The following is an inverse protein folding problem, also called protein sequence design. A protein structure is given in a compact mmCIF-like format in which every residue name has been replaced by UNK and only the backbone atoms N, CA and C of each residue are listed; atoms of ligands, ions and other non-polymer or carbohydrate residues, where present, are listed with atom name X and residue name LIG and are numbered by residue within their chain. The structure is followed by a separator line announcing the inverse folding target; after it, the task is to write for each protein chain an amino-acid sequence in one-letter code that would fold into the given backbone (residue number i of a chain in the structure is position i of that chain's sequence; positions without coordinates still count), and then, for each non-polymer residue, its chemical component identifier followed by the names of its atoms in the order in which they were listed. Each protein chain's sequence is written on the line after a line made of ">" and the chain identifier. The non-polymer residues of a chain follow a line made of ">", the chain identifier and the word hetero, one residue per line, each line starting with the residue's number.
data_IF_143891892320
#
_entry.id   IF_143891892320
#
_cell.length_a   1.000
_cell.length_b   1.000
_cell.length_c   1.000
_cell.angle_alpha   90.00
_cell.angle_beta   90.00
_cell.angle_gamma   90.00
#
_symmetry.space_group_name_H-M   'P 1'
#
loop_
_entity.id
_entity.type
_entity.pdbx_description
1 polymer ?
#
# COMPACT_ATOMS: atom_id res chain seq x y z
N UNK A 1 8.26 17.93 1.08
CA UNK A 1 7.34 17.09 2.13
C UNK A 1 7.66 15.50 1.95
N UNK A 2 6.88 14.65 0.74
CA UNK A 2 7.52 13.03 0.52
C UNK A 2 8.62 12.85 1.11
N UNK A 3 9.88 13.30 0.89
CA UNK A 3 11.37 13.06 0.91
C UNK A 3 11.63 13.03 2.26
N UNK A 4 10.89 14.19 3.42
CA UNK A 4 10.88 13.68 4.40
C UNK A 4 9.95 13.27 5.26
N UNK A 5 8.96 13.32 5.04
CA UNK A 5 8.16 12.46 5.54
C UNK A 5 8.05 10.34 5.35
N UNK A 6 8.45 10.23 4.65
CA UNK A 6 8.98 8.25 4.33
C UNK A 6 10.18 8.14 5.58
N UNK A 7 11.08 8.72 5.51
CA UNK A 7 12.34 8.46 6.47
C UNK A 7 11.79 8.42 7.82
N UNK A 8 10.84 9.20 8.22
CA UNK A 8 10.05 9.62 9.42
C UNK A 8 9.41 8.39 9.91
N UNK A 9 8.32 7.74 8.79
CA UNK A 9 7.09 7.21 8.85
C UNK A 9 8.21 5.62 9.38
N UNK A 10 8.88 5.11 8.16
CA UNK A 10 10.11 4.11 8.37
C UNK A 10 10.18 4.33 9.49
N UNK A 11 11.06 5.49 10.23
CA UNK A 11 12.00 5.62 11.86
C UNK A 11 10.53 5.08 12.76
N UNK A 12 9.51 5.68 12.45
CA UNK A 12 8.19 5.46 13.37
C UNK A 12 7.49 3.90 13.22
N UNK A 13 7.59 3.09 12.65
CA UNK A 13 7.23 2.10 12.17
C UNK A 13 8.18 0.62 12.88
N UNK A 14 9.43 1.17 12.60
CA UNK A 14 10.62 0.21 13.85
C UNK A 14 10.79 0.35 15.33
N UNK A 15 10.42 2.11 15.25
CA UNK A 15 9.74 2.12 17.05
C UNK A 15 8.99 1.60 17.42
N UNK A 16 7.65 1.79 17.07
CA UNK A 16 6.58 0.81 16.86
C UNK A 16 6.54 -0.51 17.00
N UNK A 17 7.47 -1.07 16.67
CA UNK A 17 7.25 -2.80 16.68
C UNK A 17 8.52 -2.98 18.18
N UNK A 18 9.60 -1.98 18.35
CA UNK A 18 9.74 -1.75 19.51
C UNK A 18 9.11 -2.07 21.35
N UNK A 19 8.29 -0.61 20.67
CA UNK A 19 7.14 -0.17 21.61
C UNK A 19 6.29 -1.67 22.29
N UNK A 20 5.58 -2.63 20.76
CA UNK A 20 4.82 -4.02 21.15
C UNK A 20 5.79 -4.98 21.45
N UNK A 21 6.79 -5.15 21.10
CA UNK A 21 7.85 -6.05 22.21
C UNK A 21 8.02 -5.45 23.36
N UNK A 22 8.38 -4.48 23.88
CA UNK A 22 8.52 -4.47 25.20
C UNK A 22 7.06 -4.30 26.17
N UNK A 23 5.75 -4.43 25.23
CA UNK A 23 4.46 -5.00 26.11
C UNK A 23 4.67 -6.44 26.32
N UNK A 24 5.45 -7.35 25.83
CA UNK A 24 5.56 -8.50 26.03
C UNK A 24 6.31 -8.33 27.29
N UNK A 25 6.75 -7.57 28.36
CA UNK A 25 7.74 -8.05 29.40
C UNK A 25 9.25 -7.55 29.11
N UNK A 26 9.67 -7.09 28.01
CA UNK A 26 10.88 -7.21 27.56
C UNK A 26 11.59 -5.46 27.98
N UNK A 27 13.13 -5.53 28.15
CA UNK A 27 13.72 -4.38 28.34
C UNK A 27 14.40 -3.66 27.25
N UNK A 28 13.94 -2.65 27.11
CA UNK A 28 14.25 -1.60 25.84
C UNK A 28 15.82 -2.08 24.94
N UNK A 29 16.28 -2.60 25.65
CA UNK A 29 17.65 -3.03 24.55
C UNK A 29 17.55 -4.60 24.65
N UNK A 30 16.91 -5.08 25.16
CA UNK A 30 16.61 -6.80 24.91
C UNK A 30 15.07 -6.72 24.09
N UNK A 31 14.03 -5.84 23.56
CA UNK A 31 13.69 -6.11 22.54
C UNK A 31 14.12 -5.40 21.28
N UNK A 32 15.34 -4.31 21.29
CA UNK A 32 15.99 -3.63 20.24
C UNK A 32 16.43 -5.16 19.81
N UNK A 33 17.50 -6.11 20.37
CA UNK A 33 18.25 -6.84 20.19
C UNK A 33 17.36 -8.15 19.33
N UNK A 34 16.44 -8.10 20.11
CA UNK A 34 15.24 -9.44 19.40
C UNK A 34 14.69 -9.41 18.31
N UNK A 35 14.55 -7.47 18.02
CA UNK A 35 13.86 -7.35 16.55
C UNK A 35 15.10 -7.23 15.52
N UNK A 36 16.70 -7.23 15.68
CA UNK A 36 17.38 -6.96 15.07
C UNK A 36 18.18 -8.18 14.66
N UNK A 37 17.64 -8.99 15.77
CA UNK A 37 18.02 -10.69 15.26
C UNK A 37 17.24 -11.67 14.62
N UNK A 38 16.08 -10.66 14.66
CA UNK A 38 14.66 -11.50 13.92
C UNK A 38 14.58 -10.96 12.73
N UNK A 39 15.08 -10.02 12.12
CA UNK A 39 15.21 -9.01 11.11
C UNK A 39 15.97 -10.50 9.16
N UNK A 40 15.06 -10.08 8.55
CA UNK A 40 15.43 -10.22 7.44
C UNK A 40 16.96 -9.65 6.73
N UNK A 41 18.02 -10.54 5.86
CA UNK A 41 19.78 -9.30 6.01
C UNK A 41 19.63 -8.54 5.10
N UNK A 42 18.37 -8.30 4.28
CA UNK A 42 18.28 -7.21 3.12
C UNK A 42 17.25 -5.55 4.12
N UNK A 43 16.80 -6.20 5.33
CA UNK A 43 15.87 -5.27 6.00
C UNK A 43 16.91 -4.60 7.30
N UNK A 44 17.85 -5.88 7.92
CA UNK A 44 18.39 -5.71 9.05
C UNK A 44 19.63 -4.02 8.81
N UNK A 45 19.69 -3.20 7.87
CA UNK A 45 20.39 -2.13 7.36
C UNK A 45 19.49 -1.31 7.82
N UNK A 46 18.72 -1.19 7.38
CA UNK A 46 17.77 0.38 7.69
C UNK A 46 17.05 0.32 9.05
N UNK A 47 16.81 -1.07 9.79
CA UNK A 47 16.09 -0.90 10.79
C UNK A 47 17.49 -1.11 11.96
N UNK A 48 18.69 -1.45 12.08
CA UNK A 48 19.71 -1.15 12.40
C UNK A 48 20.13 0.46 12.52
N UNK A 49 20.21 1.34 11.74
CA UNK A 49 20.70 2.56 11.52
C UNK A 49 19.18 3.18 12.43
N UNK A 50 17.82 3.20 12.42
CA UNK A 50 17.05 3.74 13.12
C UNK A 50 17.34 3.21 14.73
N UNK A 51 17.47 1.91 15.04
CA UNK A 51 17.15 1.78 16.51
C UNK A 51 18.45 1.41 17.04
N UNK A 52 19.80 1.27 16.58
CA UNK A 52 21.25 1.23 17.37
C UNK A 52 21.52 2.10 18.31
N UNK A 53 21.02 3.65 17.83
CA UNK A 53 21.19 4.44 19.24
C UNK A 53 20.08 4.43 20.24
N UNK A 54 19.73 3.87 20.08
CA UNK A 54 18.45 3.69 21.58
C UNK A 54 18.80 2.57 22.29
N UNK A 55 19.98 1.75 22.11
CA UNK A 55 19.91 0.80 23.24
C UNK A 55 20.59 1.53 23.90
N UNK A 56 21.44 2.12 24.39
CA UNK A 56 22.25 2.79 25.40
C UNK A 56 21.25 3.76 26.00
N UNK A 57 20.08 4.08 25.31
CA UNK A 57 19.11 5.25 26.26
C UNK A 57 18.34 4.99 27.39
N UNK A 58 18.11 5.72 28.02
CA UNK A 58 17.14 5.43 28.83
C UNK A 58 15.47 5.25 28.46
N UNK A 59 14.75 4.43 29.38
CA UNK A 59 13.64 4.28 28.99
C UNK A 59 12.95 5.64 28.72
N UNK A 60 13.10 6.66 29.15
CA UNK A 60 12.29 8.14 29.00
C UNK A 60 12.76 9.11 28.11
N UNK A 61 13.81 8.83 27.57
CA UNK A 61 14.42 9.56 26.30
C UNK A 61 14.08 8.96 25.09
N UNK A 62 13.96 7.68 24.84
CA UNK A 62 12.98 6.79 24.08
C UNK A 62 11.74 7.11 23.94
N UNK A 63 11.39 7.28 24.92
CA UNK A 63 9.68 7.70 24.88
C UNK A 63 9.80 9.21 24.21
N UNK A 64 10.53 9.88 25.23
CA UNK A 64 10.30 11.47 24.15
C UNK A 64 10.62 11.60 22.49
N UNK A 65 11.72 10.68 22.51
CA UNK A 65 12.30 10.79 20.97
C UNK A 65 11.09 10.49 20.45
N UNK A 66 10.67 9.40 20.35
CA UNK A 66 9.08 8.54 19.58
C UNK A 66 8.04 9.52 19.68
N UNK A 67 7.62 9.92 21.00
CA UNK A 67 6.70 10.88 20.94
C UNK A 67 7.18 12.25 19.95
N UNK A 68 8.05 12.80 19.75
CA UNK A 68 8.81 13.84 19.33
C UNK A 68 8.34 13.68 17.30
N UNK A 69 8.83 12.21 17.00
CA UNK A 69 8.62 11.62 16.18
C UNK A 69 7.64 11.24 15.35
N UNK A 70 6.24 10.77 16.42
CA UNK A 70 5.11 10.98 15.62
C UNK A 70 4.52 12.59 15.99
N UNK A 71 5.08 13.12 16.64
CA UNK A 71 4.34 14.88 16.50
C UNK A 71 4.80 15.13 14.87
N UNK A 72 5.76 14.96 14.45
CA UNK A 72 6.79 15.61 13.33
C UNK A 72 6.19 14.62 12.20
N UNK A 73 5.99 13.40 12.32
CA UNK A 73 4.98 12.21 11.40
C UNK A 73 3.42 13.22 11.58
N UNK A 74 2.77 13.14 12.36
CA UNK A 74 1.75 13.61 12.38
C UNK A 74 1.48 14.92 11.61
N UNK A 75 1.95 15.77 11.92
CA UNK A 75 2.39 17.51 10.97
C UNK A 75 2.65 17.11 9.30
N UNK A 76 3.30 16.53 9.20
CA UNK A 76 3.54 16.21 7.72
C UNK A 76 2.77 15.71 6.84
N UNK A 77 1.86 14.44 7.51
CA UNK A 77 1.19 13.81 7.19
C UNK A 77 0.03 14.98 7.15
N UNK A 78 -0.76 15.33 7.95
CA UNK A 78 -1.63 16.54 7.98
C UNK A 78 -1.18 17.49 6.93
N UNK A 79 -0.15 18.50 6.61
CA UNK A 79 0.17 19.14 5.05
C UNK A 79 -0.01 18.50 4.06
N UNK A 80 0.80 17.27 3.83
CA UNK A 80 0.50 16.63 2.43
C UNK A 80 -1.22 16.32 2.14
N UNK A 81 -2.40 16.27 3.54
CA UNK A 81 -3.68 16.13 3.12
C UNK A 81 -4.20 17.31 2.83
N UNK A 82 -3.62 18.23 3.45
CA UNK A 82 -3.86 20.02 3.04
C UNK A 82 -3.68 19.72 1.76
N UNK A 83 -2.61 19.78 0.95
CA UNK A 83 -2.29 19.83 -0.30
C UNK A 83 -3.10 19.13 -1.31
N UNK A 84 -3.64 17.60 -0.99
CA UNK A 84 -4.34 16.44 -1.57
C UNK A 84 -5.35 17.57 -1.80
N UNK A 85 -6.25 17.42 -0.46
CA UNK A 85 -7.80 18.28 -0.28
C UNK A 85 -7.86 19.66 -1.28
N UNK A 86 -6.50 20.38 -1.38
CA UNK A 86 -6.51 21.81 -1.65
C UNK A 86 -6.77 21.70 -3.28
N UNK A 87 -5.52 20.56 -3.90
CA UNK A 87 -5.60 20.13 -5.63
C UNK A 87 -6.67 19.37 -5.64
N UNK A 88 -7.30 18.45 -5.31
CA UNK A 88 -8.95 17.67 -5.57
C UNK A 88 -10.24 18.68 -5.62
N UNK A 89 -9.71 19.88 -4.36
CA UNK A 89 -10.72 20.66 -4.29
C UNK A 89 -11.10 22.09 -5.45
N UNK A 90 -9.48 22.44 -6.35
CA UNK A 90 -9.20 23.08 -7.38
C UNK A 90 -9.77 22.59 -8.41
N UNK A 91 -9.71 20.82 -8.80
CA UNK A 91 -10.41 20.59 -10.06
C UNK A 91 -11.92 20.39 -10.12
N UNK A 92 -12.59 20.06 -8.78
CA UNK A 92 -13.91 20.59 -8.75
C UNK A 92 -14.62 21.72 -9.10
N UNK A 93 -13.38 22.92 -8.88
CA UNK A 93 -13.75 24.09 -8.33
C UNK A 93 -13.89 24.95 -9.89
N UNK A 94 -12.76 23.93 -10.58
CA UNK A 94 -12.41 24.39 -11.79
C UNK A 94 -14.03 23.89 -12.98
N UNK A 95 -14.81 23.36 -12.67
CA UNK A 95 -15.70 22.60 -13.04
C UNK A 95 -17.21 23.09 -12.84
N UNK A 96 -17.18 23.83 -11.18
CA UNK A 96 -19.03 24.62 -10.98
C UNK A 96 -18.68 25.89 -11.88
N UNK A 97 -19.63 26.61 -12.41
CA UNK A 97 -19.65 27.21 -13.45
C UNK A 97 -20.20 28.36 -12.68
N UNK A 98 -20.53 28.39 -11.10
CA UNK A 98 -20.51 29.58 -10.05
C UNK A 98 -19.42 29.74 -9.42
N UNK A 99 -17.64 29.11 -10.06
CA UNK A 99 -16.71 29.49 -9.33
C UNK A 99 -16.17 30.64 -10.11
N UNK A 100 -15.34 31.82 -9.25
CA UNK A 100 -14.60 32.55 -10.43
C UNK A 100 -13.53 31.89 -11.18
N UNK A 101 -13.11 30.78 -10.63
CA UNK A 101 -12.44 29.48 -11.37
C UNK A 101 -12.69 28.73 -12.19
N UNK A 102 -13.85 29.11 -12.40
CA UNK A 102 -14.69 28.16 -14.17
C UNK A 102 -13.87 28.48 -14.59
N UNK A 103 -13.38 26.47 -15.15
CA UNK A 103 -12.57 26.53 -16.28
C UNK A 103 -13.41 24.83 -17.17
N UNK A 104 -14.32 25.13 -17.61
CA UNK A 104 -14.96 23.60 -18.18
C UNK A 104 -13.53 22.82 -18.83
N UNK A 105 -13.19 23.09 -19.76
CA UNK A 105 -12.23 22.84 -20.58
C UNK A 105 -11.33 22.18 -19.93
N UNK A 106 -10.27 23.02 -18.80
CA UNK A 106 -9.69 21.60 -17.86
C UNK A 106 -10.09 21.02 -17.29
N UNK A 107 -11.30 20.94 -16.86
CA UNK A 107 -12.02 20.06 -15.95
C UNK A 107 -12.43 18.73 -16.50
N UNK A 108 -12.80 18.95 -17.62
CA UNK A 108 -13.09 18.14 -18.86
C UNK A 108 -12.14 17.57 -19.71
N UNK A 109 -10.70 18.37 -19.40
CA UNK A 109 -9.82 17.62 -20.01
C UNK A 109 -8.73 16.66 -18.88
N UNK A 110 -8.68 16.85 -17.49
CA UNK A 110 -8.70 16.16 -16.57
C UNK A 110 -9.81 14.92 -16.52
N UNK A 111 -11.02 15.34 -16.70
CA UNK A 111 -11.85 13.65 -16.55
C UNK A 111 -11.87 13.15 -17.79
N UNK A 112 -11.33 13.37 -19.09
CA UNK A 112 -10.98 12.69 -20.30
C UNK A 112 -9.80 11.73 -20.37
N UNK A 113 -8.67 12.74 -19.28
CA UNK A 113 -7.61 11.74 -19.45
C UNK A 113 -7.50 10.55 -18.44
N UNK A 114 -8.28 11.18 -17.45
CA UNK A 114 -8.28 10.04 -16.16
C UNK A 114 -9.00 8.77 -16.99
N UNK A 115 -9.82 8.77 -17.57
CA UNK A 115 -11.02 8.09 -18.17
C UNK A 115 -10.03 7.05 -19.32
N UNK A 116 -9.08 8.07 -20.34
CA UNK A 116 -8.28 7.34 -21.14
C UNK A 116 -7.50 6.33 -20.55
N UNK A 117 -6.87 6.71 -19.23
CA UNK A 117 -5.33 6.11 -18.41
C UNK A 117 -6.06 5.05 -17.79
N UNK A 118 -7.74 5.08 -17.29
CA UNK A 118 -7.47 4.01 -16.57
C UNK A 118 -8.26 2.55 -17.55
N UNK A 119 -8.94 2.91 -18.27
CA UNK A 119 -9.88 1.88 -19.27
C UNK A 119 -8.06 1.55 -20.29
N UNK A 120 -6.50 2.06 -20.54
CA UNK A 120 -5.27 1.80 -21.01
C UNK A 120 -4.92 0.65 -19.94
N UNK A 121 -5.23 0.90 -18.68
CA UNK A 121 -4.50 0.31 -18.01
C UNK A 121 -5.36 -1.41 -17.85
N UNK A 122 -7.00 -0.67 -18.15
CA UNK A 122 -7.15 -2.27 -17.61
C UNK A 122 -7.40 -3.27 -18.97
N UNK A 123 -7.09 -2.66 -20.29
CA UNK A 123 -6.40 -3.03 -21.70
C UNK A 123 -5.44 -3.66 -21.33
N UNK A 124 -4.40 -3.39 -20.75
CA UNK A 124 -2.97 -4.17 -20.65
C UNK A 124 -3.46 -4.59 -19.64
N UNK A 125 -4.09 -4.82 -18.06
CA UNK A 125 -3.86 -6.31 -17.25
C UNK A 125 -4.86 -7.28 -17.58
N UNK A 126 -5.82 -7.05 -18.89
CA UNK A 126 -6.65 -8.41 -19.58
C UNK A 126 -5.74 -8.71 -20.50
N UNK A 127 -4.71 -7.92 -21.27
CA UNK A 127 -3.62 -8.63 -21.83
C UNK A 127 -2.78 -9.54 -21.62
N UNK A 128 -2.53 -8.80 -20.11
CA UNK A 128 -1.14 -9.90 -19.05
C UNK A 128 -2.49 -11.38 -18.31
N UNK A 129 -3.78 -11.49 -18.90
CA UNK A 129 -4.68 -12.72 -18.52
C UNK A 129 -4.94 -12.45 -17.02
N UNK A 130 -4.94 -11.30 -16.13
CA UNK A 130 -5.32 -10.70 -14.99
C UNK A 130 -7.24 -10.37 -15.63
N UNK A 131 -8.07 -11.04 -14.76
CA UNK A 131 -9.19 -10.45 -14.30
C UNK A 131 -9.55 -8.61 -13.96
N UNK A 132 -10.74 -8.88 -14.29
CA UNK A 132 -10.95 -6.93 -13.80
C UNK A 132 -12.10 -7.48 -13.14
N UNK A 133 -12.01 -7.43 -11.67
CA UNK A 133 -13.76 -7.96 -11.36
C UNK A 133 -14.34 -6.56 -11.14
N UNK A 134 -13.90 -5.08 -10.28
CA UNK A 134 -14.68 -4.04 -10.30
C UNK A 134 -13.41 -2.97 -10.68
N UNK A 135 -14.29 -2.01 -10.96
CA UNK A 135 -13.65 -0.27 -11.16
C UNK A 135 -14.11 0.99 -11.07
N UNK A 136 -13.34 2.14 -10.67
CA UNK A 136 -14.07 2.62 -10.73
C UNK A 136 -13.20 3.89 -10.93
N UNK A 137 -13.26 5.87 -10.83
CA UNK A 137 -12.85 6.54 -11.68
C UNK A 137 -11.04 6.50 -11.87
N UNK A 138 -10.21 5.93 -10.45
CA UNK A 138 -8.64 6.07 -10.30
C UNK A 138 -8.12 4.61 -9.66
N UNK A 139 -8.84 3.41 -9.58
CA UNK A 139 -8.80 2.17 -9.03
C UNK A 139 -9.09 1.16 -9.69
N UNK A 140 -8.94 -0.19 -9.97
CA UNK A 140 -9.05 -1.88 -10.84
C UNK A 140 -9.13 -2.73 -9.34
N UNK A 141 -10.08 -3.44 -9.26
CA UNK A 141 -10.36 -4.63 -8.37
C UNK A 141 -9.70 -6.01 -9.44
N UNK A 142 -8.80 -6.23 -9.35
CA UNK A 142 -7.91 -7.37 -10.27
C UNK A 142 -7.91 -8.79 -9.39
N UNK A 143 -8.34 -9.91 -10.39
CA UNK A 143 -8.02 -10.97 -10.60
C UNK A 143 -6.64 -11.66 -10.85
N UNK A 144 -6.04 -12.69 -10.03
CA UNK A 144 -4.93 -13.02 -10.88
C UNK A 144 -5.38 -14.61 -11.89
N UNK A 145 -4.57 -15.11 -12.69
CA UNK A 145 -5.46 -15.78 -13.35
C UNK A 145 -4.94 -17.32 -12.88
N UNK A 146 -5.99 -17.90 -13.14
CA UNK A 146 -6.23 -19.40 -12.18
C UNK A 146 -4.59 -20.26 -12.16
N UNK A 147 -4.25 -20.09 -13.42
CA UNK A 147 -2.73 -21.44 -13.50
C UNK A 147 -1.91 -20.92 -12.35
N UNK A 148 -1.95 -19.68 -12.10
CA UNK A 148 -1.22 -19.18 -10.59
C UNK A 148 -1.37 -20.34 -9.52
N UNK A 149 -2.29 -20.51 -9.60
CA UNK A 149 -3.18 -21.08 -8.21
C UNK A 149 -3.11 -22.78 -8.33
N UNK A 150 -2.82 -23.07 -9.76
CA UNK A 150 -2.64 -24.31 -9.48
C UNK A 150 -1.93 -25.58 -9.13
N UNK A 151 -0.80 -24.97 -8.43
CA UNK A 151 -0.21 -25.51 -7.66
C UNK A 151 -0.93 -26.03 -5.86
N UNK A 152 -1.19 -24.87 -5.57
CA UNK A 152 -2.24 -24.29 -4.36
C UNK A 152 -3.24 -25.47 -4.69
N UNK A 153 -3.75 -25.16 -5.40
CA UNK A 153 -5.64 -26.09 -5.37
C UNK A 153 -5.16 -27.85 -6.05
N UNK A 154 -3.42 -28.43 -6.49
CA UNK A 154 -3.28 -29.54 -6.46
C UNK A 154 -2.64 -29.92 -5.04
N UNK A 155 -2.08 -29.03 -4.04
CA UNK A 155 -1.74 -29.31 -2.74
C UNK A 155 -3.23 -29.10 -1.90
N UNK A 156 -4.25 -29.39 -1.70
CA UNK A 156 -5.86 -29.05 -1.47
C UNK A 156 -6.33 -30.36 -1.83
N UNK A 157 -6.60 -30.30 -2.82
CA UNK A 157 -7.35 -31.43 -3.73
C UNK A 157 -6.55 -32.90 -3.73
N UNK A 158 -5.49 -33.11 -3.73
CA UNK A 158 -4.95 -34.36 -3.64
C UNK A 158 -4.91 -35.32 -2.16
N UNK A 159 -5.87 -34.85 -0.98
CA UNK A 159 -6.00 -35.66 -0.14
C UNK A 159 -5.53 -34.90 0.94
N UNK A 160 -6.56 -33.19 0.85
CA UNK A 160 -6.52 -32.71 2.55
C UNK A 160 -4.46 -32.49 2.57
N UNK A 161 -4.06 -32.73 2.02
CA UNK A 161 -2.10 -31.50 2.46
C UNK A 161 -2.01 -30.52 3.49
N UNK A 162 -3.07 -29.83 2.90
CA UNK A 162 -3.34 -28.50 3.97
C UNK A 162 -4.40 -28.68 4.35
N UNK A 163 -4.24 -27.55 5.20
CA UNK A 163 -6.12 -27.03 5.83
C UNK A 163 -6.58 -25.81 4.89
N UNK A 164 -7.71 -26.23 4.97
CA UNK A 164 -8.57 -24.46 4.51
C UNK A 164 -8.19 -23.22 4.24
N UNK A 165 -7.88 -23.08 5.44
CA UNK A 165 -6.68 -21.92 6.11
C UNK A 165 -5.61 -21.80 5.62
N UNK A 166 -4.63 -22.81 5.37
CA UNK A 166 -3.42 -22.57 4.81
C UNK A 166 -3.40 -22.33 3.04
N UNK A 167 -4.49 -23.44 2.99
CA UNK A 167 -4.75 -22.97 0.97
C UNK A 167 -4.99 -21.45 0.97
N UNK A 168 -6.06 -21.07 2.00
CA UNK A 168 -6.29 -19.52 1.32
C UNK A 168 -5.66 -18.67 1.73
N UNK A 169 -4.76 -18.97 2.84
CA UNK A 169 -3.56 -17.57 3.08
C UNK A 169 -2.24 -18.06 1.65
N UNK A 170 -1.88 -18.93 1.64
CA UNK A 170 -1.17 -19.20 0.00
C UNK A 170 -1.71 -18.61 -1.06
N UNK A 171 -3.10 -18.78 -0.78
CA UNK A 171 -3.52 -17.56 -2.20
C UNK A 171 -3.65 -16.51 -2.39
N UNK A 172 -3.41 -15.87 -0.89
CA UNK A 172 -3.48 -14.42 -0.64
C UNK A 172 -2.00 -14.14 -0.91
N UNK A 173 -1.05 -15.05 -0.27
CA UNK A 173 0.53 -14.39 -0.40
C UNK A 173 1.03 -14.91 -2.26
N UNK A 174 0.35 -15.56 -2.75
CA UNK A 174 0.48 -15.69 -4.28
C UNK A 174 -0.14 -14.64 -5.34
N UNK A 175 -1.23 -14.18 -4.41
CA UNK A 175 -1.95 -12.74 -5.40
C UNK A 175 -0.93 -11.59 -5.14
N UNK A 176 -0.95 -11.42 -3.67
CA UNK A 176 0.74 -10.16 -3.15
C UNK A 176 1.58 -10.19 -3.94
N UNK A 177 2.67 -11.19 -4.25
CA UNK A 177 3.14 -11.56 -4.95
C UNK A 177 3.18 -11.29 -6.31
N UNK A 178 2.29 -11.58 -7.09
CA UNK A 178 1.65 -11.31 -8.59
C UNK A 178 1.10 -10.10 -8.89
N UNK A 179 0.74 -9.61 -7.65
CA UNK A 179 0.05 -7.42 -7.77
C UNK A 179 1.51 -7.23 -7.96
N UNK A 180 2.50 -7.50 -6.97
CA UNK A 180 3.35 -6.85 -6.85
C UNK A 180 4.43 -6.12 -8.10
N UNK A 181 4.25 -7.33 -9.46
CA UNK A 181 5.17 -7.45 -10.46
C UNK A 181 4.26 -6.93 -11.11
N UNK A 182 3.13 -7.23 -11.36
CA UNK A 182 2.06 -6.33 -12.01
C UNK A 182 2.14 -4.75 -11.96
N UNK A 183 2.30 -4.54 -10.79
CA UNK A 183 1.96 -2.99 -10.42
C UNK A 183 3.94 -2.74 -10.88
N UNK A 184 4.82 -3.24 -11.01
CA UNK A 184 5.95 -2.57 -11.59
C UNK A 184 5.71 -2.52 -13.32
N UNK A 185 5.48 -3.05 -14.16
CA UNK A 185 5.10 -3.14 -15.45
C UNK A 185 3.97 -2.66 -15.69
N UNK A 186 2.68 -2.36 -15.00
CA UNK A 186 1.73 -1.12 -15.05
C UNK A 186 2.62 0.19 -15.12
N UNK A 187 3.47 0.69 -14.23
CA UNK A 187 3.92 1.60 -14.60
C UNK A 187 5.27 1.93 -15.22
N UNK A 188 5.98 0.99 -15.39
CA UNK A 188 7.10 1.22 -16.87
C UNK A 188 6.03 1.07 -18.16
N UNK A 189 5.05 0.77 -18.11
CA UNK A 189 4.10 0.77 -19.65
C UNK A 189 3.27 2.01 -19.14
N UNK A 190 2.76 2.90 -18.27
CA UNK A 190 2.31 4.63 -17.84
C UNK A 190 3.42 4.92 -18.08
N UNK A 191 4.87 5.05 -17.62
CA UNK A 191 5.80 6.14 -18.20
C UNK A 191 6.35 6.22 -19.39
N UNK A 192 6.08 5.01 -20.21
CA UNK A 192 6.33 4.99 -21.92
C UNK A 192 5.41 5.41 -22.23
N UNK A 193 3.81 5.56 -21.61
CA UNK A 193 2.95 5.93 -22.62
C UNK A 193 2.66 7.58 -22.58
N UNK A 194 2.86 7.99 -21.06
CA UNK A 194 2.98 9.22 -21.19
C UNK A 194 4.04 10.24 -20.77
N UNK A 195 4.96 9.74 -21.14
CA UNK A 195 6.74 9.98 -21.42
C UNK A 195 7.23 10.80 -19.91
N UNK A 196 6.67 10.48 -18.48
CA UNK A 196 7.31 11.15 -17.59
C UNK A 196 6.62 9.82 -16.39
N UNK A 197 7.18 9.73 -15.38
CA UNK A 197 6.97 8.64 -13.89
C UNK A 197 5.52 9.58 -13.18
N UNK A 198 4.95 10.21 -13.33
CA UNK A 198 3.65 11.26 -12.27
C UNK A 198 3.23 10.37 -12.54
N UNK A 199 2.75 10.20 -13.12
CA UNK A 199 0.76 9.23 -12.87
C UNK A 199 1.89 7.76 -13.18
N UNK A 200 1.54 7.25 -12.09
CA UNK A 200 1.48 5.42 -11.22
C UNK A 200 0.44 5.14 -11.04
N UNK A 201 0.27 3.56 -10.87
CA UNK A 201 -0.77 3.05 -10.33
C UNK A 201 0.20 2.32 -8.95
N UNK A 202 -0.53 2.57 -7.52
CA UNK A 202 -0.33 1.81 -6.54
C UNK A 202 -0.74 0.67 -6.46
N UNK A 203 -0.42 -0.39 -5.88
CA UNK A 203 -0.48 -1.24 -5.21
C UNK A 203 -1.20 -1.20 -3.47
N UNK A 204 -2.53 -1.47 -3.56
CA UNK A 204 -3.00 -0.77 -2.12
C UNK A 204 -3.25 -2.53 -1.35
N UNK A 205 -3.81 -3.30 -1.69
CA UNK A 205 -4.39 -4.42 -0.88
C UNK A 205 -4.46 -5.91 -1.76
N UNK A 206 -4.79 -6.77 -0.99
CA UNK A 206 -5.77 -8.26 -1.25
C UNK A 206 -6.90 -8.46 0.07
N UNK A 207 -8.05 -8.04 -1.19
CA UNK A 207 -9.36 -8.06 -0.61
C UNK A 207 -9.83 -9.53 -0.59
N UNK A 208 -9.48 -10.56 0.65
CA UNK A 208 -10.25 -12.05 0.55
C UNK A 208 -10.70 -12.69 2.32
N UNK A 209 -12.07 -13.15 1.63
CA UNK A 209 -12.76 -13.11 0.81
C UNK A 209 -13.26 -12.09 0.84
N UNK A 210 -13.86 -11.87 -0.70
CA UNK A 210 -14.62 -10.35 -0.69
C UNK A 210 -16.04 -10.66 -1.29
N UNK A 211 -17.04 -9.63 -1.44
CA UNK A 211 -18.54 -9.43 -1.78
C UNK A 211 -18.71 -8.24 -2.76
N UNK A 212 -18.65 -7.99 -3.60
CA UNK A 212 -19.33 -7.07 -3.95
C UNK A 212 -20.62 -6.78 -4.52
N UNK A 213 -21.59 -5.88 -3.74
CA UNK A 213 -23.29 -6.15 -3.70
C UNK A 213 -23.41 -4.96 -5.06
N UNK A 214 -23.06 -3.66 -5.51
CA UNK A 214 -23.05 -3.20 -6.51
C UNK A 214 -22.04 -2.08 -6.75
N UNK A 215 -22.22 -1.25 -7.27
CA UNK A 215 -21.26 0.41 -7.42
C UNK A 215 -20.93 0.79 -5.77
N UNK A 216 -19.70 0.95 -5.44
CA UNK A 216 -19.37 1.27 -4.13
C UNK A 216 -19.97 0.85 -3.12
N UNK A 217 -20.31 -0.43 -3.30
CA UNK A 217 -20.66 -1.32 -2.03
C UNK A 217 -20.37 -2.55 -2.30
N UNK A 218 -18.78 -2.77 -1.35
CA UNK A 218 -18.63 -3.84 -1.03
C UNK A 218 -17.84 -3.84 0.27
N UNK A 219 -17.47 -5.25 0.93
CA UNK A 219 -16.89 -5.60 2.06
C UNK A 219 -16.28 -6.67 1.90
N UNK A 220 -15.29 -6.74 2.40
CA UNK A 220 -13.94 -7.89 2.53
C UNK A 220 -12.58 -7.76 3.68
N UNK A 221 -12.05 -8.85 4.11
CA UNK A 221 -11.14 -9.23 4.67
C UNK A 221 -9.99 -8.46 3.88
N UNK A 222 -9.18 -7.78 4.79
CA UNK A 222 -8.37 -6.87 4.19
C UNK A 222 -6.66 -7.49 4.69
N UNK A 223 -5.98 -7.68 3.17
CA UNK A 223 -4.52 -8.22 3.36
C UNK A 223 -3.31 -7.18 2.87
N UNK A 224 -2.48 -6.23 3.78
CA UNK A 224 -1.75 -5.59 3.13
C UNK A 224 -0.48 -6.36 3.29
N UNK A 225 -0.05 -6.75 4.26
CA UNK A 225 1.64 -7.41 3.74
C UNK A 225 1.44 -8.93 3.93
N UNK A 226 0.45 -9.25 4.98
CA UNK A 226 0.41 -10.81 4.99
C UNK A 226 -1.06 -11.05 5.06
N UNK A 227 -1.03 -12.48 4.69
CA UNK A 227 -2.59 -12.72 5.05
C UNK A 227 -2.46 -12.93 7.02
N UNK A 228 -4.20 -12.10 6.78
CA UNK A 228 -4.57 -11.90 8.29
C UNK A 228 -4.89 -13.02 8.98
#
# INVERSE_FOLDING_TARGET
>A
MKKRLAPLKEKKEDIDLVISSMGKSLSLSEAIKQILANAEVEKCNGLSKNLYHFIHKEKYEFIAEYDSICFDCSCLDKKQYAFKVYINAFYGTAGDSKSPFFLCELAGGVTSAGQRNIKLIADFVKRNRFGIKYGDTDFLNLVCPEERFQRCDEAYDSGNRISKEEYWSRMVEISMVEMEKLHDEVNDFLKEDNGSPYLKMAYEEVLFPVVFTGKKKYYGILHESKPN
#
